data_IF_913312040055
#
_entry.id   IF_913312040055
#
_cell.length_a   1.000
_cell.length_b   1.000
_cell.length_c   1.000
_cell.angle_alpha   90.00
_cell.angle_beta   90.00
_cell.angle_gamma   90.00
#
_symmetry.space_group_name_H-M   'P 1'
#
loop_
_entity.id
_entity.type
_entity.pdbx_description
1 polymer ?
#
# COMPACT_ATOMS: atom_id res chain seq x y z
N UNK A 1 -15.88 8.25 34.05
CA UNK A 1 -14.84 7.18 33.13
C UNK A 1 -15.32 6.82 32.01
N UNK A 2 -14.92 7.67 31.17
CA UNK A 2 -15.40 7.68 29.31
C UNK A 2 -14.30 6.93 28.80
N UNK A 3 -14.38 5.95 28.60
CA UNK A 3 -13.67 4.55 27.86
C UNK A 3 -13.83 5.05 26.49
N UNK A 4 -12.75 5.74 26.23
CA UNK A 4 -12.69 5.78 24.25
C UNK A 4 -12.00 5.10 24.23
N UNK A 5 -13.36 3.83 23.61
CA UNK A 5 -12.42 3.20 22.95
C UNK A 5 -12.35 3.64 21.32
N UNK A 6 -10.90 3.85 21.10
CA UNK A 6 -10.08 4.16 19.95
C UNK A 6 -10.86 3.20 18.67
N UNK A 7 -12.11 3.52 18.58
CA UNK A 7 -12.16 2.47 16.86
C UNK A 7 -11.03 3.07 16.12
N UNK A 8 -10.09 1.92 15.90
CA UNK A 8 -9.12 2.55 14.89
C UNK A 8 -10.02 2.98 13.64
N UNK A 9 -9.87 3.65 13.18
CA UNK A 9 -10.22 3.90 11.58
C UNK A 9 -10.05 2.72 10.74
N UNK A 10 -11.37 1.94 10.25
CA UNK A 10 -11.04 0.42 9.34
C UNK A 10 -10.48 1.31 7.68
N UNK A 11 -9.43 1.13 7.08
CA UNK A 11 -9.33 1.32 6.05
C UNK A 11 -10.30 1.81 5.19
N UNK A 12 -10.75 2.64 4.64
CA UNK A 12 -11.28 3.36 3.51
C UNK A 12 -11.08 2.78 2.21
N UNK A 13 -11.60 2.05 1.42
CA UNK A 13 -11.25 0.96 0.31
C UNK A 13 -12.15 1.47 -1.14
N UNK A 14 -11.74 2.33 -2.14
CA UNK A 14 -12.72 2.15 -3.31
C UNK A 14 -12.00 1.59 -4.45
N UNK A 15 -12.66 1.52 -5.23
CA UNK A 15 -12.37 1.53 -6.93
C UNK A 15 -11.24 1.93 -7.34
N UNK A 16 -10.61 3.19 -7.02
CA UNK A 16 -9.47 4.03 -7.13
C UNK A 16 -8.45 4.23 -5.90
N UNK A 17 -8.83 4.21 -4.83
CA UNK A 17 -8.30 4.74 -3.45
C UNK A 17 -8.27 3.83 -2.11
N UNK A 18 -7.26 3.38 -1.79
CA UNK A 18 -6.96 2.23 -0.27
C UNK A 18 -6.38 3.40 0.32
N UNK A 19 -7.12 3.69 1.53
CA UNK A 19 -7.05 5.05 3.01
C UNK A 19 -6.83 4.41 3.93
N UNK A 20 -6.09 4.46 4.80
CA UNK A 20 -5.71 4.24 6.00
C UNK A 20 -4.84 5.34 7.26
N UNK A 21 -6.08 5.67 8.17
CA UNK A 21 -5.07 6.37 9.07
C UNK A 21 -4.95 8.11 8.44
N UNK A 22 -3.49 8.38 8.42
CA UNK A 22 -3.05 9.32 7.16
C UNK A 22 -2.24 9.10 5.94
N UNK A 23 -2.23 7.94 5.56
CA UNK A 23 -1.92 7.09 4.26
C UNK A 23 -3.39 7.04 3.68
N UNK A 24 -2.29 7.58 2.08
CA UNK A 24 -3.48 7.00 0.98
C UNK A 24 -2.60 6.57 -0.10
N UNK A 25 -2.80 5.55 -0.70
CA UNK A 25 -2.75 5.05 -2.05
C UNK A 25 -3.81 4.50 -3.17
N UNK A 26 -3.43 5.64 -4.56
CA UNK A 26 -4.40 5.54 -5.27
C UNK A 26 -4.35 5.73 -6.49
N UNK A 27 -5.17 5.45 -7.22
CA UNK A 27 -5.20 5.53 -8.90
C UNK A 27 -5.53 6.57 -9.22
N UNK A 28 -4.64 7.59 -9.90
CA UNK A 28 -5.01 9.01 -11.20
C UNK A 28 -4.24 9.28 -12.00
N UNK A 29 -5.38 9.51 -12.87
CA UNK A 29 -4.70 9.45 -14.12
C UNK A 29 -3.51 8.34 -15.01
N UNK A 30 -3.60 7.60 -14.86
CA UNK A 30 -2.87 6.27 -14.79
C UNK A 30 -1.58 6.17 -14.14
N UNK A 31 -1.48 6.86 -13.12
CA UNK A 31 -0.63 6.59 -12.41
C UNK A 31 -1.19 6.01 -10.92
N UNK A 32 -0.35 4.97 -10.34
CA UNK A 32 -0.23 4.95 -8.81
C UNK A 32 0.04 5.58 -7.82
N UNK A 33 -0.64 6.61 -7.32
CA UNK A 33 0.20 7.58 -6.24
C UNK A 33 -0.51 7.34 -4.88
N UNK A 34 0.87 7.53 -3.99
CA UNK A 34 1.21 7.50 -2.79
C UNK A 34 1.35 8.51 -1.70
N UNK A 35 0.32 9.14 -1.06
CA UNK A 35 0.86 10.01 -0.22
C UNK A 35 0.60 9.65 1.32
N UNK A 36 1.27 10.85 2.19
CA UNK A 36 1.21 10.50 3.83
C UNK A 36 2.41 10.56 4.79
N UNK A 37 2.74 9.43 5.64
CA UNK A 37 3.52 8.95 6.63
C UNK A 37 4.17 7.81 5.60
N UNK A 38 3.45 7.40 4.58
CA UNK A 38 4.20 6.43 3.47
C UNK A 38 4.89 7.08 2.80
N UNK A 39 5.98 6.22 2.19
CA UNK A 39 6.30 6.71 0.89
C UNK A 39 5.75 7.61 -0.55
N UNK A 40 5.78 8.73 -0.77
CA UNK A 40 5.22 9.83 -1.82
C UNK A 40 6.01 9.22 -3.01
N UNK A 41 4.89 8.34 -4.19
CA UNK A 41 5.51 7.93 -4.97
C UNK A 41 4.67 8.23 -6.11
N UNK A 42 5.03 8.41 -7.47
CA UNK A 42 4.13 8.44 -8.69
C UNK A 42 4.75 7.13 -9.87
N UNK A 43 4.04 6.27 -9.98
CA UNK A 43 4.21 5.30 -10.88
C UNK A 43 3.23 4.80 -12.14
N UNK A 44 3.83 5.15 -12.84
CA UNK A 44 2.65 4.89 -14.55
C UNK A 44 2.08 3.09 -14.25
N UNK A 45 1.00 3.08 -14.47
CA UNK A 45 0.17 1.87 -13.94
C UNK A 45 0.87 0.84 -14.89
N UNK A 46 0.89 0.83 -16.24
CA UNK A 46 1.40 0.39 -17.53
C UNK A 46 3.03 -0.37 -17.04
N UNK A 47 3.70 0.21 -15.73
CA UNK A 47 5.45 0.17 -15.36
C UNK A 47 5.27 -1.18 -14.62
N UNK A 48 3.93 -0.73 -14.10
CA UNK A 48 3.75 -2.13 -12.77
C UNK A 48 3.58 -3.62 -13.36
N UNK A 49 4.76 -4.62 -13.42
CA UNK A 49 4.34 -5.84 -13.58
C UNK A 49 3.47 -6.57 -12.73
N UNK A 50 3.79 -6.31 -11.65
CA UNK A 50 3.23 -7.19 -10.11
C UNK A 50 3.77 -6.15 -8.38
N UNK A 51 3.27 -6.54 -7.44
CA UNK A 51 3.39 -6.38 -5.86
C UNK A 51 3.59 -6.99 -5.30
N UNK A 52 5.01 -7.35 -4.32
CA UNK A 52 4.85 -8.25 -3.63
C UNK A 52 5.22 -7.29 -2.29
N UNK A 53 5.09 -8.23 -1.00
CA UNK A 53 5.34 -7.73 0.28
C UNK A 53 6.82 -8.70 1.11
N UNK A 54 7.25 -7.98 2.08
CA UNK A 54 8.04 -8.50 2.60
C UNK A 54 7.85 -8.70 4.20
N UNK A 55 8.36 -9.93 5.09
CA UNK A 55 8.16 -9.44 6.39
C UNK A 55 9.68 -10.26 6.91
N UNK A 56 10.39 -9.57 8.11
CA UNK A 56 12.26 -9.67 8.21
C UNK A 56 11.72 -10.69 9.49
N UNK A 57 11.81 -12.16 9.49
CA UNK A 57 11.38 -12.93 10.44
C UNK A 57 12.22 -13.09 11.70
N UNK A 58 13.95 -12.39 11.08
CA UNK A 58 14.55 -12.07 12.31
C UNK A 58 14.64 -10.85 13.03
N UNK A 59 13.94 -10.03 12.19
CA UNK A 59 13.68 -8.66 13.02
C UNK A 59 12.19 -8.13 12.91
N UNK A 60 11.15 -9.10 13.56
CA UNK A 60 9.95 -8.61 13.81
C UNK A 60 9.03 -7.40 14.25
N UNK A 61 10.55 -6.61 14.82
CA UNK A 61 9.98 -5.22 15.17
C UNK A 61 10.11 -4.19 14.08
N UNK A 62 10.60 -4.96 12.37
CA UNK A 62 10.75 -4.23 11.37
C UNK A 62 9.61 -3.75 10.71
N UNK A 63 8.67 -2.66 10.43
CA UNK A 63 7.90 -2.77 9.45
C UNK A 63 8.05 -3.14 7.87
N UNK A 64 7.19 -3.82 8.07
CA UNK A 64 6.98 -4.49 6.94
C UNK A 64 7.17 -3.83 5.64
N UNK A 65 7.44 -4.37 4.31
CA UNK A 65 8.07 -3.67 3.21
C UNK A 65 7.11 -4.34 1.93
N UNK A 66 6.14 -3.16 1.69
CA UNK A 66 5.87 -3.73 -0.07
C UNK A 66 6.67 -3.04 -1.58
N UNK A 67 6.48 -3.82 -1.99
CA UNK A 67 7.53 -3.62 -3.43
C UNK A 67 6.63 -3.51 -4.38
N UNK A 68 6.93 -2.86 -5.19
CA UNK A 68 6.48 -2.49 -6.18
C UNK A 68 7.74 -2.50 -7.46
N UNK A 69 7.18 -4.01 -8.66
CA UNK A 69 7.63 -4.71 -9.31
C UNK A 69 7.07 -4.81 -10.70
N UNK A 70 8.74 -3.52 -11.48
CA UNK A 70 8.24 -3.43 -13.25
C UNK A 70 9.52 -3.22 -13.90
N UNK A 71 9.20 -3.47 -14.75
CA UNK A 71 10.56 -3.45 -15.75
C UNK A 71 11.98 -4.15 -15.92
N UNK A 72 11.40 -5.36 -15.06
CA UNK A 72 12.92 -6.19 -14.78
C UNK A 72 13.28 -5.54 -13.43
N UNK A 73 12.69 -4.55 -12.65
CA UNK A 73 13.71 -3.68 -10.98
C UNK A 73 12.56 -3.83 -9.97
N UNK A 74 12.88 -3.12 -9.05
CA UNK A 74 11.73 -2.71 -7.63
C UNK A 74 11.77 -1.13 -8.34
N UNK A 75 10.46 -0.74 -8.45
CA UNK A 75 10.31 0.49 -8.72
C UNK A 75 9.86 1.65 -7.54
N UNK A 76 9.52 0.82 -6.30
CA UNK A 76 9.18 1.54 -5.46
C UNK A 76 9.71 0.75 -4.14
N UNK A 77 9.57 1.07 -2.78
CA UNK A 77 9.60 0.07 -1.63
C UNK A 77 8.79 1.26 -0.79
N UNK A 78 8.16 0.29 -0.06
CA UNK A 78 7.18 1.12 1.23
C UNK A 78 6.86 0.30 2.04
N UNK A 79 6.97 0.98 3.13
CA UNK A 79 6.99 0.86 4.55
C UNK A 79 5.45 0.71 5.29
N UNK A 80 5.13 -0.44 4.94
CA UNK A 80 3.47 -0.54 5.61
C UNK A 80 3.05 -1.67 7.01
N UNK A 81 2.85 -0.97 7.47
CA UNK A 81 2.14 -2.05 8.75
C UNK A 81 1.26 -3.15 8.66
N UNK A 82 1.93 -3.70 9.12
CA UNK A 82 1.46 -4.92 9.05
C UNK A 82 0.08 -5.73 8.99
N UNK A 83 -0.97 -4.72 9.85
CA UNK A 83 -2.02 -4.43 9.54
C UNK A 83 -3.05 -4.06 8.13
N UNK A 84 -2.21 -4.10 7.45
CA UNK A 84 -2.58 -2.99 6.02
C UNK A 84 -1.49 -4.11 5.02
N UNK A 85 -0.90 -4.10 5.09
CA UNK A 85 0.14 -4.48 4.23
C UNK A 85 -0.37 -5.57 2.72
N UNK A 86 -1.02 -6.57 3.43
CA UNK A 86 -1.68 -7.50 2.48
C UNK A 86 -2.92 -6.91 1.83
N UNK A 87 -3.79 -6.10 2.86
CA UNK A 87 -5.36 -5.62 1.59
C UNK A 87 -4.46 -4.43 0.83
N UNK A 88 -3.58 -3.28 0.97
CA UNK A 88 -2.36 -2.92 0.34
C UNK A 88 -2.40 -3.92 -1.11
N UNK A 89 -1.53 -4.81 -1.12
CA UNK A 89 -1.04 -5.59 -2.36
C UNK A 89 -2.14 -5.67 -2.86
N UNK A 90 -2.97 -6.27 -2.36
CA UNK A 90 -4.10 -7.16 -2.70
C UNK A 90 -5.09 -6.11 -3.52
N UNK A 91 -5.49 -4.35 -3.08
CA UNK A 91 -5.82 -3.91 -3.65
C UNK A 91 -5.37 -3.16 -5.31
N UNK A 92 -3.83 -3.01 -5.28
CA UNK A 92 -3.15 -3.07 -6.14
C UNK A 92 -3.18 -4.07 -7.35
N UNK A 93 -2.84 -4.92 -7.03
CA UNK A 93 -2.69 -6.23 -8.11
C UNK A 93 -4.37 -6.08 -8.31
N UNK A 94 -5.60 -5.98 -7.74
CA UNK A 94 -6.34 -5.78 -8.73
C UNK A 94 -7.08 -4.52 -9.46
N UNK A 95 -6.64 -3.60 -9.20
CA UNK A 95 -6.57 -2.10 -9.67
C UNK A 95 -5.67 -2.38 -11.57
N UNK A 96 -4.51 -3.08 -11.14
CA UNK A 96 -3.56 -3.07 -12.06
C UNK A 96 -4.26 -4.05 -13.19
N UNK A 97 -4.90 -4.72 -12.41
CA UNK A 97 -5.32 -6.16 -13.34
C UNK A 97 -6.92 -6.43 -13.32
N UNK A 98 -7.44 -5.52 -13.81
CA UNK A 98 -8.97 -5.85 -13.36
C UNK A 98 -9.26 -6.28 -14.59
N UNK A 99 -9.95 -7.91 -14.12
CA UNK A 99 -10.18 -9.49 -15.04
C UNK A 99 -11.71 -9.01 -15.27
#
# INVERSE_FOLDING_TARGET
MVIFTEEQPEAIVTSTSYCWKKNIVKVEDGYLKSTGMITNTRIPIVHIDTVVYSYNPKKPAIVPVLKIIGKGAVLCEMEISAEHIEAVQDWILYVINPS
#
